data_IF_382652412667
#
_entry.id   IF_382652412667
#
_cell.length_a   1.000
_cell.length_b   1.000
_cell.length_c   1.000
_cell.angle_alpha   90.00
_cell.angle_beta   90.00
_cell.angle_gamma   90.00
#
_symmetry.space_group_name_H-M   'P 1'
#
loop_
_entity.id
_entity.type
_entity.pdbx_description
1 polymer ?
#
# COMPACT_ATOMS: atom_id res chain seq x y z
N UNK A 1 -19.12 6.96 -16.20
CA UNK A 1 -17.56 7.14 -15.37
C UNK A 1 -17.76 5.99 -14.29
N UNK A 2 -16.82 5.44 -14.25
CA UNK A 2 -17.13 4.67 -13.19
C UNK A 2 -16.82 5.01 -12.00
N UNK A 3 -17.44 4.45 -10.34
CA UNK A 3 -17.31 5.06 -9.27
C UNK A 3 -16.09 4.82 -8.99
N UNK A 4 -15.22 5.99 -8.10
CA UNK A 4 -13.46 5.73 -8.35
C UNK A 4 -13.90 4.66 -6.69
N UNK A 5 -15.18 5.18 -5.69
CA UNK A 5 -15.21 4.47 -4.73
C UNK A 5 -15.61 3.18 -4.98
N UNK A 6 -15.77 2.53 -6.02
CA UNK A 6 -15.77 1.30 -6.54
C UNK A 6 -14.59 0.54 -6.82
N UNK A 7 -13.62 0.97 -7.34
CA UNK A 7 -12.35 0.94 -7.40
C UNK A 7 -11.47 1.04 -6.39
N UNK A 8 -10.25 -0.18 -6.53
CA UNK A 8 -9.91 -0.16 -4.87
C UNK A 8 -8.80 1.19 -5.56
N UNK A 9 -8.58 2.34 -4.81
CA UNK A 9 -7.85 3.39 -5.51
C UNK A 9 -6.50 3.26 -4.28
N UNK A 10 -5.57 3.63 -5.20
CA UNK A 10 -4.31 3.32 -3.81
C UNK A 10 -3.36 4.99 -3.97
N UNK A 11 -3.84 5.47 -2.63
CA UNK A 11 -3.09 6.83 -2.34
C UNK A 11 -1.90 6.57 -1.27
N UNK A 12 -0.77 7.81 -1.77
CA UNK A 12 0.29 8.05 -1.26
C UNK A 12 -0.03 8.67 -0.26
N UNK A 13 0.04 8.42 1.36
CA UNK A 13 -0.10 9.35 2.34
C UNK A 13 1.16 10.65 2.74
N UNK A 14 2.26 9.89 2.95
CA UNK A 14 3.76 10.56 3.64
C UNK A 14 4.59 9.57 3.46
N UNK A 15 5.69 9.89 4.01
CA UNK A 15 7.26 9.32 3.94
C UNK A 15 7.28 9.44 5.45
N UNK A 16 7.65 8.08 6.24
CA UNK A 16 7.95 8.34 7.86
C UNK A 16 9.44 7.76 7.77
N UNK A 17 10.22 8.58 8.82
CA UNK A 17 11.23 8.18 9.44
C UNK A 17 10.98 6.92 10.29
N UNK A 18 11.20 5.80 10.74
CA UNK A 18 11.35 4.89 12.01
C UNK A 18 12.83 4.58 12.29
N UNK A 19 13.03 4.36 13.45
CA UNK A 19 14.44 3.37 13.81
C UNK A 19 15.06 2.76 12.94
N UNK A 20 14.45 1.62 12.42
CA UNK A 20 14.69 0.67 10.82
C UNK A 20 14.61 0.73 9.43
N UNK A 21 14.69 2.59 9.70
CA UNK A 21 14.39 3.07 7.92
C UNK A 21 13.41 4.35 7.42
N UNK A 22 13.48 4.46 6.55
CA UNK A 22 12.62 5.39 6.11
C UNK A 22 11.38 4.62 4.84
N UNK A 23 10.46 5.16 5.08
CA UNK A 23 8.92 4.52 4.81
C UNK A 23 8.19 4.87 4.07
N UNK A 24 7.92 4.73 2.65
CA UNK A 24 6.49 5.31 1.76
C UNK A 24 5.27 4.56 2.15
N UNK A 25 4.55 5.30 2.67
CA UNK A 25 2.71 5.03 3.57
C UNK A 25 2.05 5.11 2.22
N UNK A 26 1.10 4.17 2.32
CA UNK A 26 0.42 3.81 1.32
C UNK A 26 -1.01 3.41 1.72
N UNK A 27 -2.29 4.56 1.53
CA UNK A 27 -3.77 3.00 1.81
C UNK A 27 -4.16 3.05 0.66
N UNK A 28 -5.11 2.14 0.58
CA UNK A 28 -6.52 1.09 -0.22
C UNK A 28 -7.30 1.66 0.25
N UNK A 29 -8.55 2.18 -0.64
CA UNK A 29 -9.63 2.06 -0.11
C UNK A 29 -10.53 1.69 -1.30
N UNK A 30 -11.74 1.01 -0.71
CA UNK A 30 -12.85 0.31 -2.35
C UNK A 30 -13.93 -0.16 -1.12
N UNK A 31 -14.78 -0.20 -1.92
CA UNK A 31 -16.02 -0.66 -2.31
C UNK A 31 -16.44 -2.03 -2.47
N UNK A 32 -16.58 -2.93 -2.45
CA UNK A 32 -16.55 -4.64 -3.21
C UNK A 32 -17.91 -5.42 -2.08
N UNK A 33 -18.61 -6.02 -3.46
CA UNK A 33 -19.52 -6.66 -2.46
C UNK A 33 -20.37 -6.53 -1.74
N UNK A 34 -20.40 -5.03 -1.12
CA UNK A 34 -21.08 -4.27 -0.03
C UNK A 34 -20.47 -3.92 0.94
N UNK A 35 -19.09 -4.34 1.02
CA UNK A 35 -18.26 -4.52 2.10
C UNK A 35 -17.40 -3.13 1.94
N UNK A 36 -16.90 -2.09 3.19
CA UNK A 36 -15.95 -1.33 2.67
C UNK A 36 -14.64 -2.00 3.01
N UNK A 37 -13.64 -2.07 1.87
CA UNK A 37 -12.47 -2.33 1.98
C UNK A 37 -11.48 -1.13 2.68
N UNK A 38 -10.52 -1.27 3.21
CA UNK A 38 -9.32 -0.39 3.58
C UNK A 38 -8.04 -1.20 4.34
N UNK A 39 -7.01 -1.07 3.36
CA UNK A 39 -5.73 -1.47 3.69
C UNK A 39 -4.72 -0.56 3.44
N UNK A 40 -3.56 -0.52 4.36
CA UNK A 40 -2.55 -0.02 4.48
C UNK A 40 -1.00 -0.66 4.17
N UNK A 41 -0.09 0.19 3.45
CA UNK A 41 0.82 -0.61 2.89
C UNK A 41 2.43 0.33 3.66
N UNK A 42 2.83 -0.20 4.10
CA UNK A 42 4.28 0.79 4.32
C UNK A 42 5.41 -0.03 3.29
N UNK A 43 6.15 0.71 2.45
CA UNK A 43 7.36 0.12 1.86
C UNK A 43 8.55 1.06 1.98
N UNK A 44 9.72 -0.10 2.49
CA UNK A 44 10.64 0.46 2.57
C UNK A 44 11.59 0.97 1.91
N UNK A 45 12.24 2.67 2.12
CA UNK A 45 12.64 3.30 0.51
C UNK A 45 14.13 2.41 0.23
N UNK A 46 14.86 1.48 1.18
CA UNK A 46 15.78 0.90 0.57
C UNK A 46 15.36 -0.51 -0.07
N UNK A 47 14.25 -1.19 0.30
CA UNK A 47 13.70 -1.99 -0.53
C UNK A 47 13.29 -1.96 -1.88
N UNK A 48 12.61 -0.47 -2.23
CA UNK A 48 12.57 0.37 -3.70
C UNK A 48 13.53 0.79 -4.28
N UNK A 49 15.12 0.78 -3.57
CA UNK A 49 16.43 0.99 -4.20
C UNK A 49 16.21 2.85 -4.25
N UNK A 50 15.58 3.42 -3.67
CA UNK A 50 15.25 4.83 -3.68
C UNK A 50 16.33 5.34 -2.48
N UNK A 51 16.33 6.86 -2.48
CA UNK A 51 17.02 7.56 -0.81
C UNK A 51 15.87 8.69 -0.33
N UNK A 52 15.86 9.06 0.63
CA UNK A 52 14.67 10.22 0.89
C UNK A 52 15.31 11.48 0.62
N UNK A 53 16.46 11.55 -0.27
CA UNK A 53 16.78 12.62 -0.73
C UNK A 53 16.39 12.58 -2.40
N UNK A 54 15.40 12.00 -2.98
CA UNK A 54 15.04 11.49 -4.19
C UNK A 54 13.87 12.43 -4.21
N UNK A 55 13.30 12.80 -5.79
CA UNK A 55 12.01 13.80 -5.63
C UNK A 55 10.95 12.32 -5.18
N UNK A 56 9.90 13.57 -4.77
CA UNK A 56 8.43 12.67 -4.04
C UNK A 56 8.07 11.66 -5.18
N UNK A 57 8.13 12.07 -6.41
CA UNK A 57 7.46 11.58 -7.63
C UNK A 57 8.26 10.39 -7.69
N UNK A 58 9.79 10.28 -7.73
CA UNK A 58 10.89 9.23 -7.67
C UNK A 58 10.42 7.86 -7.10
N UNK A 59 10.16 8.33 -5.46
CA UNK A 59 10.11 7.82 -4.07
C UNK A 59 8.72 6.76 -4.63
N UNK A 60 7.48 7.78 -4.85
CA UNK A 60 6.27 7.66 -5.04
C UNK A 60 6.12 6.18 -6.13
N UNK A 61 6.82 6.49 -7.49
CA UNK A 61 6.27 5.75 -8.66
C UNK A 61 7.60 4.55 -8.09
N UNK A 62 8.50 4.37 -7.73
CA UNK A 62 9.78 3.09 -7.21
C UNK A 62 8.43 2.04 -6.06
N UNK A 63 7.82 2.98 -5.18
CA UNK A 63 7.51 2.31 -3.65
C UNK A 63 6.24 1.73 -4.12
N UNK A 64 5.25 2.23 -5.36
CA UNK A 64 3.80 2.05 -5.58
C UNK A 64 3.96 0.68 -6.67
N UNK A 65 5.38 0.85 -6.95
CA UNK A 65 5.45 -0.82 -8.03
C UNK A 65 5.15 -1.89 -6.92
N UNK A 66 5.82 -1.77 -5.55
CA UNK A 66 6.24 -2.64 -4.28
C UNK A 66 4.69 -2.78 -4.11
N UNK A 67 4.15 -1.78 -3.48
CA UNK A 67 3.00 -1.49 -2.61
C UNK A 67 1.92 -2.64 -3.57
N UNK A 68 1.69 -1.92 -5.30
CA UNK A 68 0.76 -2.99 -5.96
C UNK A 68 1.08 -4.24 -5.53
N UNK A 69 2.01 -4.37 -6.09
CA UNK A 69 2.23 -6.52 -6.16
C UNK A 69 2.34 -6.90 -5.06
N UNK A 70 2.49 -6.42 -3.75
CA UNK A 70 1.96 -7.04 -2.17
C UNK A 70 0.60 -6.42 -2.02
N UNK A 71 -0.26 -5.87 -2.37
CA UNK A 71 -1.67 -5.84 -2.43
C UNK A 71 -2.25 -6.80 -2.80
N UNK A 72 -2.13 -7.02 -4.51
CA UNK A 72 -2.31 -8.03 -5.56
C UNK A 72 -2.03 -9.70 -4.89
N UNK A 73 -1.05 -9.71 -4.25
CA UNK A 73 -0.43 -10.94 -4.16
C UNK A 73 -0.68 -11.45 -3.09
N UNK A 74 -1.13 -10.56 -1.34
CA UNK A 74 -2.12 -11.09 -0.53
C UNK A 74 -2.74 -12.09 0.01
N UNK A 75 -2.90 -13.19 0.41
CA UNK A 75 -3.79 -13.96 0.90
C UNK A 75 -3.99 -13.22 2.43
N UNK A 76 -5.29 -13.11 2.23
CA UNK A 76 -6.08 -12.84 3.62
C UNK A 76 -6.75 -13.92 4.72
N UNK A 77 -5.87 -13.87 5.67
CA UNK A 77 -6.40 -15.06 7.03
C UNK A 77 -7.35 -14.35 7.82
N UNK A 78 -8.93 -14.95 8.15
CA UNK A 78 -9.06 -14.60 9.48
C UNK A 78 -8.02 -14.85 10.31
N UNK A 79 -7.89 -14.52 11.72
CA UNK A 79 -7.69 -14.56 12.80
C UNK A 79 -8.67 -15.53 13.64
N UNK A 80 -8.11 -16.92 14.34
CA UNK A 80 -9.01 -17.48 15.21
C UNK A 80 -9.91 -18.64 14.41
N UNK A 81 -9.86 -18.62 12.98
CA UNK A 81 -9.99 -19.67 12.62
C UNK A 81 -9.29 -20.57 11.68
N UNK A 82 -8.94 -21.74 11.91
CA UNK A 82 -8.64 -22.48 11.21
C UNK A 82 -9.61 -23.66 10.09
N UNK A 83 -9.07 -23.32 8.96
CA UNK A 83 -10.23 -23.95 7.95
C UNK A 83 -10.73 -25.45 8.15
N UNK A 84 -11.75 -26.03 8.21
CA UNK A 84 -11.88 -27.42 8.85
C UNK A 84 -11.60 -28.03 7.35
#
# INVERSE_FOLDING_TARGET
MTNLAENFVIRFINITKKKDGFFANFRVKGIRGGASFSASVSVDLDAANVDPTDTIEDIVEACSKIAIRELRNSEFHLEGFTAA
#
